data_IF_566180459096
#
_entry.id   IF_566180459096
#
_cell.length_a   1.000
_cell.length_b   1.000
_cell.length_c   1.000
_cell.angle_alpha   90.00
_cell.angle_beta   90.00
_cell.angle_gamma   90.00
#
_symmetry.space_group_name_H-M   'P 1'
#
loop_
_entity.id
_entity.type
_entity.pdbx_description
1 polymer ?
#
# COMPACT_ATOMS: atom_id res chain seq x y z
N UNK A 1 -33.56 -0.04 28.70
CA UNK A 1 -34.87 -0.70 29.75
C UNK A 1 -34.55 -1.82 29.02
N UNK A 2 -33.96 -3.33 30.17
CA UNK A 2 -33.36 -4.78 29.74
C UNK A 2 -32.00 -4.28 28.89
N UNK A 3 -31.09 -4.75 29.78
CA UNK A 3 -30.67 -5.29 31.23
C UNK A 3 -30.58 -7.10 30.30
N UNK A 4 -29.29 -7.42 30.17
CA UNK A 4 -29.18 -8.91 30.93
C UNK A 4 -27.79 -8.96 30.48
N UNK A 5 -27.33 -8.39 31.91
CA UNK A 5 -25.75 -9.01 32.25
C UNK A 5 -25.49 -10.72 32.33
N UNK A 6 -24.28 -11.23 31.90
CA UNK A 6 -24.12 -11.98 32.76
C UNK A 6 -22.62 -12.30 31.94
N UNK A 7 -21.57 -12.11 33.48
CA UNK A 7 -20.39 -12.10 33.68
C UNK A 7 -19.80 -13.71 33.54
N UNK A 8 -18.93 -14.31 32.89
CA UNK A 8 -18.30 -15.46 33.57
C UNK A 8 -16.69 -16.17 33.41
N UNK A 9 -15.86 -16.45 34.74
CA UNK A 9 -14.95 -16.31 35.25
C UNK A 9 -14.09 -17.31 35.08
N UNK A 10 -12.91 -17.14 34.65
CA UNK A 10 -11.76 -18.12 35.05
C UNK A 10 -11.65 -19.05 35.52
N UNK A 11 -10.94 -20.20 34.88
CA UNK A 11 -10.85 -21.38 35.94
C UNK A 11 -9.01 -21.14 35.49
N UNK A 12 -8.46 -20.89 36.69
CA UNK A 12 -6.73 -21.50 36.64
C UNK A 12 -7.25 -22.97 36.90
N UNK A 13 -6.12 -23.50 36.64
CA UNK A 13 -6.04 -25.02 37.35
C UNK A 13 -4.30 -25.18 37.54
N UNK A 14 -3.71 -24.85 38.80
CA UNK A 14 -2.65 -25.39 39.41
C UNK A 14 -3.09 -27.07 39.57
N UNK A 15 -1.99 -27.87 38.87
CA UNK A 15 -2.10 -29.08 39.48
C UNK A 15 -0.11 -28.97 39.86
N UNK A 16 -0.15 -29.16 41.36
CA UNK A 16 1.78 -29.21 40.99
C UNK A 16 2.14 -30.23 42.10
N UNK A 17 3.00 -31.60 42.34
CA UNK A 17 3.57 -32.23 43.40
C UNK A 17 4.38 -33.45 42.50
N UNK A 18 5.39 -33.22 42.12
CA UNK A 18 6.66 -33.90 43.13
C UNK A 18 6.92 -35.11 42.70
N UNK A 19 8.49 -35.65 42.60
CA UNK A 19 9.74 -35.17 42.80
C UNK A 19 10.82 -36.47 43.45
N UNK A 20 11.48 -36.56 42.24
CA UNK A 20 12.76 -37.31 42.90
C UNK A 20 14.15 -37.52 41.45
N UNK A 21 14.80 -36.56 41.75
CA UNK A 21 16.59 -36.71 41.68
C UNK A 21 17.14 -37.00 40.69
N UNK A 22 18.31 -36.61 40.89
CA UNK A 22 19.05 -36.96 39.34
C UNK A 22 19.91 -37.89 39.30
N UNK A 23 20.55 -37.80 37.84
CA UNK A 23 21.33 -38.73 36.79
C UNK A 23 21.61 -37.95 35.57
N UNK A 24 23.14 -37.41 35.95
CA UNK A 24 23.74 -37.16 35.03
C UNK A 24 24.04 -36.90 33.44
N UNK A 25 24.39 -35.53 33.48
CA UNK A 25 25.06 -34.75 32.18
C UNK A 25 26.13 -35.24 31.98
N UNK A 26 26.40 -36.34 30.77
CA UNK A 26 27.74 -35.72 30.11
C UNK A 26 27.70 -34.75 29.41
N UNK A 27 28.74 -33.84 29.12
CA UNK A 27 29.48 -32.29 28.56
C UNK A 27 29.81 -33.11 27.98
N UNK A 28 29.35 -32.85 26.56
CA UNK A 28 30.53 -32.44 25.51
C UNK A 28 30.53 -31.01 24.81
N UNK A 29 32.02 -30.78 25.30
CA UNK A 29 32.02 -29.31 24.73
C UNK A 29 32.43 -29.06 23.30
N UNK A 30 31.07 -29.08 22.81
CA UNK A 30 31.23 -27.62 21.54
C UNK A 30 31.58 -26.99 21.61
N UNK A 31 32.79 -26.26 20.88
CA UNK A 31 33.61 -24.78 20.95
C UNK A 31 32.39 -23.93 20.07
N UNK A 32 32.33 -23.24 20.37
CA UNK A 32 31.17 -21.92 19.53
C UNK A 32 32.06 -21.97 18.07
N UNK A 33 31.04 -21.58 16.60
CA UNK A 33 31.74 -21.99 15.64
C UNK A 33 32.89 -20.10 15.55
N UNK A 34 33.84 -20.56 14.80
CA UNK A 34 34.71 -19.44 14.81
C UNK A 34 33.78 -18.26 13.85
N UNK A 35 35.21 -16.87 14.36
CA UNK A 35 34.38 -15.50 14.21
C UNK A 35 34.92 -15.32 12.59
N UNK A 36 34.18 -14.70 12.46
CA UNK A 36 34.80 -14.15 10.56
C UNK A 36 36.04 -13.80 10.37
N UNK A 37 36.30 -13.40 11.33
CA UNK A 37 37.63 -12.85 11.11
C UNK A 37 39.16 -13.79 11.30
N UNK A 38 38.68 -14.52 12.03
CA UNK A 38 39.76 -15.68 12.45
C UNK A 38 39.45 -16.73 11.32
N UNK A 39 38.41 -16.80 10.23
CA UNK A 39 38.32 -17.39 9.04
C UNK A 39 39.32 -16.94 8.16
N UNK A 40 39.87 -15.93 7.76
CA UNK A 40 40.87 -15.31 6.84
C UNK A 40 41.92 -15.47 6.93
N UNK A 41 42.64 -15.90 8.22
CA UNK A 41 43.59 -16.19 8.63
C UNK A 41 44.55 -17.36 8.06
N UNK A 42 43.13 -18.72 7.81
CA UNK A 42 43.41 -19.89 7.29
C UNK A 42 43.77 -20.24 5.94
N UNK A 43 44.19 -19.61 5.21
CA UNK A 43 44.42 -20.13 4.01
C UNK A 43 46.30 -20.15 3.28
N UNK A 44 47.12 -20.61 4.00
CA UNK A 44 48.53 -20.94 3.27
C UNK A 44 48.42 -22.49 3.09
N UNK A 45 47.70 -22.94 1.33
CA UNK A 45 48.00 -23.91 1.21
C UNK A 45 49.26 -24.10 0.80
N UNK A 46 49.80 -25.27 1.81
CA UNK A 46 51.50 -25.83 0.76
C UNK A 46 51.05 -26.73 -0.26
N UNK A 47 50.98 -26.29 -1.68
CA UNK A 47 51.25 -27.43 -2.58
C UNK A 47 52.27 -28.01 -3.09
N UNK A 48 52.75 -29.34 -3.16
CA UNK A 48 54.22 -29.30 -3.76
C UNK A 48 54.19 -28.90 -5.24
N UNK A 49 55.62 -28.89 -5.31
CA UNK A 49 55.84 -28.33 -6.72
C UNK A 49 55.95 -29.69 -7.37
N UNK A 50 55.09 -29.79 -8.30
CA UNK A 50 55.83 -30.85 -9.68
C UNK A 50 55.07 -30.17 -10.61
N UNK A 51 56.29 -30.10 -11.88
CA UNK A 51 56.13 -29.94 -13.46
C UNK A 51 55.15 -30.78 -14.00
N UNK A 52 54.93 -29.94 -15.29
CA UNK A 52 54.24 -30.72 -16.44
C UNK A 52 52.83 -30.54 -16.29
N UNK A 53 51.54 -29.85 -16.15
CA UNK A 53 50.90 -29.23 -16.92
C UNK A 53 50.17 -27.99 -17.32
N UNK A 54 50.54 -27.81 -19.01
CA UNK A 54 50.61 -26.99 -19.66
C UNK A 54 49.13 -26.22 -19.33
N UNK A 55 48.20 -25.72 -18.83
CA UNK A 55 47.23 -24.89 -19.01
C UNK A 55 47.39 -23.73 -19.05
N UNK A 56 46.79 -24.18 -20.76
CA UNK A 56 46.73 -22.50 -21.59
C UNK A 56 46.15 -21.44 -20.56
N UNK A 57 46.98 -20.57 -20.28
CA UNK A 57 45.64 -19.31 -19.41
C UNK A 57 44.73 -17.91 -20.64
N UNK A 58 43.53 -18.93 -20.32
CA UNK A 58 42.80 -18.21 -21.07
C UNK A 58 42.40 -17.09 -20.34
N UNK A 59 42.45 -15.93 -20.85
CA UNK A 59 42.74 -14.34 -20.70
C UNK A 59 42.06 -13.55 -19.33
N UNK A 60 42.13 -13.19 -18.31
CA UNK A 60 41.65 -13.07 -17.22
C UNK A 60 40.58 -11.84 -17.52
N UNK A 61 39.65 -11.96 -18.10
CA UNK A 61 38.26 -11.37 -18.06
C UNK A 61 37.94 -11.41 -16.87
N UNK A 62 38.05 -9.99 -15.88
CA UNK A 62 37.15 -9.46 -14.47
C UNK A 62 35.77 -10.22 -14.65
N UNK A 63 35.11 -10.95 -13.93
CA UNK A 63 33.90 -11.07 -13.91
C UNK A 63 33.27 -9.32 -14.18
N UNK A 64 32.13 -9.68 -15.31
CA UNK A 64 31.60 -8.45 -16.17
C UNK A 64 30.60 -7.70 -14.99
N UNK A 65 30.97 -6.21 -14.94
CA UNK A 65 30.50 -5.82 -13.74
C UNK A 65 28.95 -6.10 -14.25
N UNK A 66 28.66 -6.16 -12.95
CA UNK A 66 26.66 -6.26 -12.88
C UNK A 66 26.02 -5.59 -13.36
N UNK A 67 25.67 -6.00 -14.51
CA UNK A 67 24.79 -4.97 -15.53
C UNK A 67 23.69 -5.42 -15.21
N UNK A 68 22.84 -3.56 -14.43
CA UNK A 68 21.60 -3.46 -14.15
C UNK A 68 20.87 -4.61 -15.25
N UNK A 69 20.07 -5.15 -14.07
CA UNK A 69 19.16 -6.57 -15.36
C UNK A 69 17.74 -5.70 -15.51
N UNK A 70 17.44 -5.01 -16.71
CA UNK A 70 16.49 -4.65 -17.22
C UNK A 70 14.88 -5.83 -17.14
N UNK A 71 14.25 -6.27 -16.25
CA UNK A 71 13.47 -7.15 -16.23
C UNK A 71 11.94 -6.62 -17.08
N UNK A 72 11.60 -7.81 -18.24
CA UNK A 72 10.43 -7.41 -19.09
C UNK A 72 8.87 -7.36 -18.20
N UNK A 73 8.52 -6.34 -18.39
CA UNK A 73 6.83 -5.82 -18.03
C UNK A 73 6.11 -5.12 -18.51
N UNK A 74 4.55 -4.89 -18.91
CA UNK A 74 4.23 -4.33 -19.34
C UNK A 74 3.23 -3.57 -18.37
N UNK A 75 2.44 -2.64 -18.65
CA UNK A 75 1.21 -1.91 -17.80
C UNK A 75 -0.06 -2.67 -18.22
N UNK A 76 -0.73 -2.92 -17.24
CA UNK A 76 -2.38 -2.60 -16.70
C UNK A 76 -3.22 -1.66 -18.19
N UNK A 77 -4.21 -1.47 -18.24
CA UNK A 77 -5.11 -0.38 -19.02
C UNK A 77 -5.39 0.63 -17.67
N UNK A 78 -5.02 -0.18 -16.13
CA UNK A 78 -5.26 0.74 -15.21
C UNK A 78 -3.70 1.22 -14.60
N UNK A 79 -2.91 0.71 -15.58
CA UNK A 79 -1.21 0.94 -15.64
C UNK A 79 -0.74 0.29 -13.97
N UNK A 80 -0.98 -0.52 -14.34
CA UNK A 80 -0.76 -1.62 -12.94
C UNK A 80 0.27 -2.62 -13.64
N UNK A 81 1.35 -2.50 -13.05
CA UNK A 81 2.42 -3.29 -13.81
C UNK A 81 2.29 -5.24 -13.40
N UNK A 82 2.63 -5.22 -14.77
CA UNK A 82 2.69 -6.76 -14.95
C UNK A 82 3.84 -7.79 -15.16
N UNK A 83 4.69 -8.41 -14.81
CA UNK A 83 5.63 -8.89 -15.21
C UNK A 83 5.60 -11.25 -15.36
N UNK A 84 5.90 -11.24 -16.79
CA UNK A 84 6.39 -12.82 -16.62
C UNK A 84 7.89 -13.33 -17.07
N UNK A 85 8.42 -12.22 -16.40
CA UNK A 85 10.04 -12.28 -16.70
C UNK A 85 10.37 -13.57 -16.06
N UNK A 86 11.31 -14.38 -16.84
CA UNK A 86 12.28 -15.63 -16.09
C UNK A 86 12.46 -15.51 -14.96
N UNK A 87 13.70 -14.23 -14.83
CA UNK A 87 14.66 -14.16 -14.13
C UNK A 87 14.03 -13.41 -12.53
N UNK A 88 12.71 -12.88 -12.62
CA UNK A 88 11.66 -12.39 -11.57
C UNK A 88 11.36 -13.77 -10.61
N UNK A 89 11.31 -14.58 -11.76
CA UNK A 89 10.45 -15.90 -11.29
C UNK A 89 11.24 -16.78 -10.87
N UNK A 90 12.81 -17.41 -10.63
CA UNK A 90 13.70 -17.80 -10.05
C UNK A 90 14.78 -17.00 -9.77
N UNK A 91 15.23 -15.98 -10.00
CA UNK A 91 15.80 -15.22 -8.52
C UNK A 91 15.38 -14.13 -8.04
N UNK A 92 15.47 -14.06 -6.70
CA UNK A 92 14.62 -13.54 -5.63
C UNK A 92 15.20 -12.23 -5.72
N UNK A 93 16.40 -11.94 -5.40
CA UNK A 93 17.49 -10.57 -5.68
C UNK A 93 16.76 -9.95 -6.62
N UNK A 94 16.71 -10.21 -7.87
CA UNK A 94 16.36 -9.76 -9.03
C UNK A 94 14.62 -9.27 -9.09
N UNK A 95 14.17 -10.07 -8.69
CA UNK A 95 12.62 -10.01 -7.86
C UNK A 95 12.84 -8.48 -6.63
N UNK A 96 13.28 -8.86 -5.85
CA UNK A 96 13.35 -7.97 -4.95
C UNK A 96 13.50 -6.29 -5.57
N UNK A 97 14.81 -6.36 -6.14
CA UNK A 97 15.60 -5.19 -6.75
C UNK A 97 14.42 -4.52 -7.98
N UNK A 98 13.64 -5.66 -8.41
CA UNK A 98 12.55 -4.77 -9.69
C UNK A 98 10.94 -4.15 -8.40
N UNK A 99 11.08 -4.75 -7.34
CA UNK A 99 9.63 -4.61 -7.05
C UNK A 99 10.24 -2.98 -6.26
N UNK A 100 11.77 -2.96 -5.69
CA UNK A 100 12.51 -1.67 -5.21
C UNK A 100 12.24 -0.25 -6.44
N UNK A 101 12.67 -0.84 -7.53
CA UNK A 101 12.62 0.10 -8.76
C UNK A 101 11.25 0.50 -9.21
N UNK A 102 10.57 -0.19 -8.78
CA UNK A 102 9.04 -0.14 -9.45
C UNK A 102 8.55 0.47 -8.39
N UNK A 103 8.72 0.41 -7.07
CA UNK A 103 8.15 1.40 -6.24
C UNK A 103 8.95 2.77 -6.09
N UNK A 104 9.62 2.71 -6.47
CA UNK A 104 9.99 4.58 -6.64
C UNK A 104 8.88 5.31 -7.37
N UNK A 105 8.10 5.13 -8.62
CA UNK A 105 7.03 5.53 -8.86
C UNK A 105 6.18 5.59 -8.25
N UNK A 106 5.11 6.31 -7.94
CA UNK A 106 3.77 6.17 -7.00
C UNK A 106 3.11 5.78 -7.68
N UNK A 107 1.92 5.79 -6.55
CA UNK A 107 0.43 5.42 -7.04
C UNK A 107 -0.16 6.75 -7.49
N UNK A 108 -1.25 6.26 -8.70
CA UNK A 108 -1.82 7.52 -8.89
C UNK A 108 -3.32 7.42 -8.12
N UNK A 109 -3.47 8.83 -7.34
CA UNK A 109 -4.69 9.07 -6.42
C UNK A 109 -5.35 9.92 -6.64
N UNK A 110 -6.91 9.82 -7.12
CA UNK A 110 -7.46 10.83 -7.98
C UNK A 110 -8.54 10.52 -6.78
N UNK A 111 -9.37 12.06 -6.85
CA UNK A 111 -10.43 11.99 -6.29
C UNK A 111 -11.29 12.70 -7.09
N UNK A 112 -12.69 11.41 -7.56
CA UNK A 112 -13.23 11.74 -8.77
C UNK A 112 -14.85 12.42 -8.14
N UNK A 113 -15.33 12.93 -8.36
CA UNK A 113 -16.57 13.93 -8.21
C UNK A 113 -17.57 14.00 -9.19
N UNK A 114 -18.91 13.39 -9.21
CA UNK A 114 -20.14 13.01 -9.84
C UNK A 114 -21.45 13.41 -9.67
N UNK A 115 -21.99 14.41 -10.13
CA UNK A 115 -23.18 14.49 -10.02
C UNK A 115 -24.38 13.71 -10.71
N UNK A 116 -25.64 13.70 -11.05
CA UNK A 116 -26.21 13.10 -11.64
C UNK A 116 -27.85 13.58 -11.18
N UNK A 117 -28.54 13.54 -12.30
CA UNK A 117 -29.75 13.72 -11.47
C UNK A 117 -30.81 12.81 -12.76
N UNK A 118 -31.90 12.40 -12.21
CA UNK A 118 -33.11 11.41 -13.15
C UNK A 118 -34.04 12.77 -13.84
N UNK A 119 -34.50 12.49 -14.83
CA UNK A 119 -35.61 13.59 -15.58
C UNK A 119 -35.98 12.25 -16.21
N UNK A 120 -37.48 12.73 -16.44
CA UNK A 120 -38.68 11.84 -16.98
C UNK A 120 -39.39 12.08 -18.10
N UNK A 121 -38.66 11.51 -19.22
CA UNK A 121 -38.87 11.82 -20.92
C UNK A 121 -40.21 10.80 -21.25
N UNK A 122 -41.29 11.93 -22.28
CA UNK A 122 -42.26 11.03 -22.74
C UNK A 122 -41.65 10.69 -24.20
N UNK A 123 -41.70 10.05 -24.59
CA UNK A 123 -42.05 9.18 -26.34
C UNK A 123 -42.65 8.42 -26.92
N UNK A 124 -43.27 9.20 -27.83
CA UNK A 124 -44.21 8.21 -28.61
C UNK A 124 -44.00 7.01 -29.34
N UNK A 125 -44.09 6.02 -28.61
CA UNK A 125 -43.75 4.75 -29.32
C UNK A 125 -45.58 4.68 -30.52
N UNK A 126 -44.72 4.11 -32.12
CA UNK A 126 -45.51 3.02 -32.82
C UNK A 126 -45.25 1.50 -32.56
N UNK A 127 -46.88 1.04 -31.64
CA UNK A 127 -47.32 -0.45 -31.88
C UNK A 127 -47.82 -1.43 -33.21
N UNK A 128 -47.36 -1.89 -33.43
CA UNK A 128 -48.05 -2.67 -34.59
C UNK A 128 -48.62 -3.94 -33.96
N UNK A 129 -49.77 -4.07 -33.65
CA UNK A 129 -50.56 -5.56 -33.73
C UNK A 129 -51.71 -5.69 -34.08
N UNK A 130 -51.86 -6.56 -34.55
CA UNK A 130 -53.05 -7.26 -35.54
C UNK A 130 -53.64 -5.92 -36.81
N UNK A 131 -52.23 -5.87 -37.31
CA UNK A 131 -52.46 -5.00 -38.88
C UNK A 131 -53.09 -3.62 -38.18
N UNK A 132 -53.34 -3.32 -37.25
CA UNK A 132 -53.47 -1.38 -36.70
C UNK A 132 -52.49 -0.79 -35.94
N UNK A 133 -52.22 0.54 -36.06
CA UNK A 133 -51.15 1.32 -35.84
C UNK A 133 -51.74 1.84 -34.60
N UNK A 134 -51.22 1.66 -33.38
CA UNK A 134 -51.80 2.35 -32.19
C UNK A 134 -50.43 3.27 -31.81
N UNK A 135 -50.61 4.66 -31.69
CA UNK A 135 -49.70 5.07 -31.05
C UNK A 135 -49.64 5.27 -29.44
N UNK A 136 -49.05 4.93 -28.62
CA UNK A 136 -48.95 4.88 -27.61
C UNK A 136 -47.59 6.13 -26.48
N UNK A 137 -48.29 6.46 -25.58
CA UNK A 137 -47.06 7.31 -25.29
C UNK A 137 -46.08 6.51 -24.26
N UNK A 138 -45.07 6.57 -23.90
CA UNK A 138 -44.13 5.85 -23.12
C UNK A 138 -43.72 6.76 -22.43
N UNK A 139 -43.66 6.72 -21.00
CA UNK A 139 -42.90 7.02 -20.08
C UNK A 139 -41.78 6.67 -19.76
N UNK A 140 -40.13 7.23 -19.91
CA UNK A 140 -39.20 6.40 -19.43
C UNK A 140 -38.72 7.34 -18.71
N UNK A 141 -37.38 6.97 -17.60
CA UNK A 141 -36.93 7.87 -16.75
C UNK A 141 -34.99 7.39 -17.28
N UNK A 142 -34.33 8.64 -17.68
CA UNK A 142 -33.03 8.99 -18.04
C UNK A 142 -32.06 9.34 -16.91
N UNK A 143 -30.96 8.60 -16.64
CA UNK A 143 -29.88 9.66 -15.48
C UNK A 143 -29.29 10.50 -16.48
N UNK A 144 -28.85 11.61 -16.37
CA UNK A 144 -28.34 12.97 -17.01
C UNK A 144 -27.28 13.50 -15.92
N UNK A 145 -26.17 13.44 -16.46
CA UNK A 145 -24.56 13.50 -15.87
C UNK A 145 -24.77 15.19 -15.45
N UNK A 146 -24.82 15.93 -14.60
CA UNK A 146 -24.63 17.67 -14.49
C UNK A 146 -22.99 17.76 -14.36
N UNK A 147 -22.18 16.42 -13.51
CA UNK A 147 -21.12 17.33 -13.30
C UNK A 147 -19.88 16.22 -13.17
N UNK A 148 -18.83 15.76 -14.09
CA UNK A 148 -18.12 14.41 -13.91
C UNK A 148 -16.39 15.06 -13.74
N UNK A 149 -15.85 15.61 -12.89
CA UNK A 149 -14.85 16.14 -13.38
C UNK A 149 -13.82 15.21 -11.40
N UNK A 150 -12.21 15.13 -11.93
CA UNK A 150 -11.28 15.00 -11.21
C UNK A 150 -10.31 15.55 -10.66
N UNK A 151 -9.65 15.15 -9.67
CA UNK A 151 -8.74 16.36 -8.90
C UNK A 151 -7.58 15.48 -9.04
N UNK A 152 -6.47 15.51 -9.00
CA UNK A 152 -5.10 14.69 -8.86
C UNK A 152 -5.08 14.89 -7.32
N UNK A 153 -4.72 14.28 -6.47
CA UNK A 153 -4.35 14.27 -4.97
C UNK A 153 -2.92 13.11 -5.33
N UNK A 154 -2.61 12.11 -5.85
CA UNK A 154 -1.61 11.46 -5.87
C UNK A 154 0.11 12.73 -5.84
N UNK A 155 -0.51 13.54 -6.74
CA UNK A 155 0.54 14.83 -6.58
C UNK A 155 1.30 15.55 -5.61
N UNK A 156 0.48 15.30 -4.18
CA UNK A 156 1.01 15.85 -2.98
C UNK A 156 1.87 14.42 -1.86
N UNK A 157 1.77 13.51 -2.84
CA UNK A 157 3.08 12.05 -2.17
C UNK A 157 4.05 12.86 -2.51
N UNK A 158 4.76 12.54 -1.36
CA UNK A 158 6.06 12.79 -0.66
C UNK A 158 7.11 12.26 -0.21
N UNK A 159 8.28 12.00 -0.38
CA UNK A 159 9.22 11.23 -0.01
C UNK A 159 9.43 10.51 -0.38
N UNK A 160 10.20 8.98 0.49
CA UNK A 160 10.55 7.68 -0.75
C UNK A 160 9.68 6.63 0.17
N UNK A 161 8.73 5.68 -0.78
CA UNK A 161 7.80 4.90 -0.18
C UNK A 161 8.74 4.26 0.94
N UNK A 162 7.53 3.96 1.56
CA UNK A 162 7.87 2.98 3.06
C UNK A 162 7.57 1.72 2.96
N UNK A 163 8.38 0.69 2.70
CA UNK A 163 7.76 -0.91 2.77
C UNK A 163 7.46 -1.15 3.90
N UNK A 164 6.43 -2.21 3.67
CA UNK A 164 5.81 -2.61 4.74
C UNK A 164 5.76 -4.02 4.63
N UNK A 165 5.11 -4.77 5.56
CA UNK A 165 4.68 -5.86 5.30
C UNK A 165 3.51 -6.51 6.44
N UNK A 166 2.86 -7.48 6.21
CA UNK A 166 1.85 -8.07 6.87
C UNK A 166 2.26 -8.86 8.24
N UNK A 167 1.69 -8.36 9.70
CA UNK A 167 2.34 -9.15 10.92
C UNK A 167 1.52 -10.35 10.50
N UNK A 168 2.79 -11.32 11.18
CA UNK A 168 2.46 -13.08 10.53
C UNK A 168 0.79 -12.86 11.26
N UNK A 169 0.67 -12.45 12.40
CA UNK A 169 -0.83 -13.04 12.47
C UNK A 169 -1.79 -12.37 11.86
N UNK A 170 -1.78 -11.91 10.85
CA UNK A 170 -3.13 -10.94 10.13
C UNK A 170 -2.79 -11.91 8.70
N UNK A 171 -4.09 -12.49 8.57
CA UNK A 171 -4.36 -13.18 7.33
C UNK A 171 -4.63 -12.22 6.08
N UNK A 172 -3.08 -13.13 5.21
CA UNK A 172 -2.31 -12.97 3.76
C UNK A 172 -2.46 -13.85 3.12
N UNK A 173 -1.62 -13.96 1.93
CA UNK A 173 -1.77 -14.70 1.01
C UNK A 173 -0.39 -15.08 0.58
N UNK A 174 -0.35 -16.09 1.69
CA UNK A 174 1.48 -16.44 1.69
C UNK A 174 1.99 -17.94 1.20
N UNK A 175 1.33 -18.01 -0.27
CA UNK A 175 1.58 -18.42 -1.08
C UNK A 175 0.70 -19.84 -1.28
N UNK A 176 -0.22 -19.99 -0.33
CA UNK A 176 -1.58 -20.64 -1.35
C UNK A 176 -2.31 -19.84 -1.64
N UNK A 177 -3.38 -20.37 -2.44
CA UNK A 177 -4.83 -19.94 -2.92
C UNK A 177 -5.69 -19.48 -1.66
N UNK A 178 -5.42 -19.51 -0.49
CA UNK A 178 -5.89 -19.30 0.81
C UNK A 178 -5.15 -18.14 1.49
N UNK A 179 -6.30 -17.48 2.42
CA UNK A 179 -5.34 -16.76 3.22
C UNK A 179 -4.57 -17.61 4.78
N UNK A 180 -3.72 -17.22 4.93
CA UNK A 180 -2.86 -17.79 6.03
C UNK A 180 -2.38 -16.82 7.00
N UNK A 181 -2.20 -17.16 8.26
CA UNK A 181 -1.21 -17.16 9.55
C UNK A 181 -0.51 -17.85 10.09
N UNK A 182 0.40 -16.66 10.60
CA UNK A 182 1.89 -17.81 10.87
C UNK A 182 2.88 -17.31 9.44
N UNK A 183 4.12 -18.56 10.27
CA UNK A 183 4.97 -17.80 8.85
C UNK A 183 5.94 -19.85 8.98
N UNK A 184 6.48 -20.29 8.12
CA UNK A 184 7.20 -21.36 7.75
C UNK A 184 6.29 -22.67 8.48
N UNK A 185 6.52 -23.27 10.24
CA UNK A 185 5.85 -24.36 10.73
C UNK A 185 4.58 -24.14 10.93
N UNK A 186 4.52 -22.67 11.34
CA UNK A 186 3.58 -22.32 12.36
C UNK A 186 2.46 -21.85 11.01
N UNK A 187 2.59 -21.92 9.67
CA UNK A 187 1.59 -21.34 8.60
C UNK A 187 0.03 -22.14 9.03
N UNK A 188 -1.09 -21.66 9.06
CA UNK A 188 -2.39 -22.30 9.45
C UNK A 188 -3.26 -21.43 8.86
N UNK A 189 -4.40 -22.28 8.17
CA UNK A 189 -5.76 -21.46 7.22
C UNK A 189 -5.90 -20.39 8.07
N UNK A 190 -6.67 -19.46 7.71
CA UNK A 190 -7.25 -18.41 8.45
C UNK A 190 -8.60 -18.87 8.83
N UNK A 191 -8.75 -18.77 9.98
CA UNK A 191 -10.87 -18.78 10.30
C UNK A 191 -11.46 -17.39 8.89
N UNK A 192 -12.96 -18.18 9.19
CA UNK A 192 -13.52 -16.93 8.43
C UNK A 192 -13.89 -15.71 9.20
N UNK A 193 -14.14 -15.77 10.89
CA UNK A 193 -14.13 -14.79 11.59
C UNK A 193 -12.79 -13.76 11.66
N UNK A 194 -11.65 -13.87 11.13
CA UNK A 194 -10.46 -13.81 11.26
C UNK A 194 -9.75 -12.85 9.47
N UNK A 195 -10.64 -13.52 8.76
CA UNK A 195 -10.71 -13.32 7.34
C UNK A 195 -11.49 -12.00 7.72
N UNK A 196 -12.25 -11.71 8.11
CA UNK A 196 -13.64 -10.76 7.66
C UNK A 196 -13.25 -9.69 8.45
N UNK A 197 -12.70 -9.99 9.65
CA UNK A 197 -12.48 -8.68 11.18
C UNK A 197 -10.91 -8.39 10.18
N UNK A 198 -9.99 -8.78 9.91
CA UNK A 198 -9.21 -8.67 8.61
C UNK A 198 -9.29 -7.33 7.58
N UNK A 199 -10.47 -7.50 6.78
CA UNK A 199 -11.34 -7.20 5.67
C UNK A 199 -12.16 -5.77 5.73
N UNK A 200 -12.74 -5.87 7.18
CA UNK A 200 -13.42 -4.88 7.53
C UNK A 200 -12.37 -3.36 8.25
N UNK A 201 -11.35 -3.96 9.23
CA UNK A 201 -10.43 -3.30 9.52
C UNK A 201 -9.90 -2.26 8.26
N UNK A 202 -9.26 -3.61 6.80
CA UNK A 202 -8.06 -3.13 6.22
C UNK A 202 -9.43 -1.86 5.22
N UNK A 203 -10.89 -1.79 5.44
CA UNK A 203 -11.49 -1.27 4.13
C UNK A 203 -11.90 0.28 5.34
N UNK A 204 -11.96 0.06 6.68
CA UNK A 204 -11.83 1.51 7.46
C UNK A 204 -10.53 2.20 7.96
N UNK A 205 -9.20 1.49 7.71
CA UNK A 205 -8.05 2.12 7.46
C UNK A 205 -7.63 2.48 6.68
N UNK A 206 -8.22 2.37 5.67
CA UNK A 206 -7.59 3.02 3.96
C UNK A 206 -8.87 4.42 3.98
N UNK A 207 -10.33 3.98 4.38
CA UNK A 207 -10.98 4.92 4.67
C UNK A 207 -10.60 6.14 5.13
N UNK A 208 -9.65 5.78 6.49
CA UNK A 208 -9.53 7.16 7.50
C UNK A 208 -7.61 7.64 7.15
N UNK A 209 -7.43 6.52 6.17
CA UNK A 209 -6.15 6.86 5.54
C UNK A 209 -5.05 6.29 6.48
N UNK A 210 -5.31 5.56 7.52
CA UNK A 210 -4.05 5.16 8.46
C UNK A 210 -3.36 4.32 7.71
N UNK A 211 -1.60 4.42 8.46
CA UNK A 211 -1.19 3.28 7.55
C UNK A 211 -0.88 1.73 7.66
N UNK A 212 -1.02 1.21 6.38
CA UNK A 212 -0.88 0.04 6.37
C UNK A 212 -0.40 -1.30 7.42
N UNK A 213 0.30 -0.80 8.26
CA UNK A 213 1.21 -1.57 9.60
C UNK A 213 0.60 -1.45 10.50
N UNK A 214 -0.30 -0.91 10.74
CA UNK A 214 -1.59 -0.30 12.26
C UNK A 214 -2.44 -1.65 11.84
N UNK A 215 -2.50 -2.51 13.20
CA UNK A 215 -3.57 -3.08 13.65
C UNK A 215 -4.89 -2.57 13.88
N UNK A 216 -5.88 -3.15 13.84
CA UNK A 216 -7.14 -2.63 14.62
C UNK A 216 -7.09 -3.02 16.25
N UNK A 217 -6.26 -2.73 16.62
CA UNK A 217 -5.97 -2.48 18.00
C UNK A 217 -5.85 -1.05 18.51
N UNK A 218 -5.45 -0.03 17.43
CA UNK A 218 -5.38 1.08 16.93
C UNK A 218 -6.73 2.00 17.38
N UNK A 219 -7.22 1.16 16.70
CA UNK A 219 -8.80 2.33 16.18
C UNK A 219 -9.01 3.09 17.24
N UNK A 220 -9.00 2.51 19.16
CA UNK A 220 -9.27 2.75 20.22
C UNK A 220 -8.25 3.76 20.80
N UNK A 221 -7.22 3.69 20.42
CA UNK A 221 -6.25 4.84 21.43
C UNK A 221 -6.27 6.08 20.65
N UNK A 222 -6.45 7.03 21.72
CA UNK A 222 -6.26 8.32 21.85
C UNK A 222 -4.95 9.10 21.16
N UNK A 223 -3.89 8.35 20.99
CA UNK A 223 -2.83 9.09 20.62
C UNK A 223 -2.64 8.74 19.07
N UNK A 224 -3.29 9.21 18.41
CA UNK A 224 -3.00 9.15 17.16
C UNK A 224 -1.99 9.69 16.55
N UNK A 225 -1.25 10.94 17.33
CA UNK A 225 -0.17 11.36 16.44
C UNK A 225 1.41 10.99 16.38
N UNK A 226 0.99 9.69 17.13
CA UNK A 226 2.47 8.68 16.73
C UNK A 226 2.21 7.40 15.78
N UNK A 227 1.12 7.46 15.32
CA UNK A 227 0.59 6.45 14.60
C UNK A 227 1.37 6.19 12.95
N UNK A 228 1.86 7.44 12.80
CA UNK A 228 2.57 8.13 11.24
C UNK A 228 4.01 7.81 11.47
N UNK A 229 4.33 6.99 12.65
CA UNK A 229 6.05 6.30 12.91
C UNK A 229 6.37 5.72 11.60
N UNK A 230 7.67 5.77 11.13
CA UNK A 230 7.88 4.51 10.32
C UNK A 230 8.89 3.15 11.15
N UNK A 231 8.65 3.51 12.82
CA UNK A 231 9.20 2.55 13.22
C UNK A 231 8.68 1.33 13.18
N UNK A 232 8.90 0.15 13.20
CA UNK A 232 8.17 -1.14 12.97
C UNK A 232 7.44 -1.12 11.86
N UNK A 233 7.44 -1.07 10.94
CA UNK A 233 6.85 -0.63 9.23
C UNK A 233 7.04 -2.23 8.98
N UNK A 234 7.97 -3.09 8.83
CA UNK A 234 8.22 -4.50 9.24
C UNK A 234 7.31 -5.59 10.08
N UNK A 235 5.96 -5.72 10.08
CA UNK A 235 5.33 -6.09 10.79
C UNK A 235 5.67 -7.99 10.77
N UNK A 236 5.68 -8.45 9.53
CA UNK A 236 6.24 -9.88 9.29
C UNK A 236 7.63 -10.23 9.74
N UNK A 237 7.83 -11.45 10.31
CA UNK A 237 9.39 -12.01 11.11
C UNK A 237 10.00 -11.93 9.86
N UNK A 238 9.13 -12.47 8.46
CA UNK A 238 10.22 -12.37 7.15
C UNK A 238 9.92 -10.50 6.85
N UNK A 239 11.35 -10.45 6.04
CA UNK A 239 11.97 -9.30 5.22
C UNK A 239 11.03 -9.45 3.99
N UNK A 240 11.06 -8.84 2.70
CA UNK A 240 10.46 -8.44 1.80
C UNK A 240 12.07 -9.63 0.68
N UNK A 241 13.18 -9.38 0.95
CA UNK A 241 13.85 -10.40 0.40
C UNK A 241 13.08 -11.87 0.83
N UNK A 242 13.35 -12.49 1.94
CA UNK A 242 12.68 -13.83 1.89
C UNK A 242 11.40 -13.84 1.57
N UNK A 243 10.46 -12.99 1.21
CA UNK A 243 9.49 -13.53 0.64
C UNK A 243 9.18 -13.81 -0.63
N UNK A 244 10.63 -13.08 -1.30
CA UNK A 244 10.93 -13.26 -2.67
C UNK A 244 11.24 -13.99 -3.10
N UNK A 245 12.21 -14.80 -1.76
CA UNK A 245 12.93 -16.30 -2.22
C UNK A 245 11.95 -17.23 -2.18
N UNK A 246 11.01 -17.32 -1.22
CA UNK A 246 9.84 -17.98 -1.00
C UNK A 246 8.99 -18.70 -2.39
N UNK A 247 8.89 -17.32 -2.83
CA UNK A 247 8.15 -17.22 -4.01
C UNK A 247 8.64 -18.24 -5.54
N UNK A 248 10.40 -17.39 -5.35
CA UNK A 248 11.47 -18.22 -6.26
C UNK A 248 11.31 -19.96 -6.29
N UNK A 249 11.32 -19.92 -4.75
CA UNK A 249 11.71 -21.41 -4.68
C UNK A 249 10.60 -22.12 -4.66
N UNK A 250 8.95 -21.58 -4.97
CA UNK A 250 8.23 -22.73 -5.25
C UNK A 250 7.78 -22.97 -6.05
N UNK A 251 7.28 -24.18 -6.57
CA UNK A 251 7.22 -24.61 -7.78
C UNK A 251 5.87 -24.88 -8.25
N UNK A 252 5.46 -24.09 -8.42
CA UNK A 252 3.56 -23.40 -8.72
C UNK A 252 3.73 -23.30 -9.84
N UNK A 253 3.08 -23.63 -10.70
CA UNK A 253 2.56 -22.90 -12.61
C UNK A 253 1.96 -21.75 -12.11
N UNK A 254 1.19 -21.25 -11.56
CA UNK A 254 0.40 -20.21 -11.35
C UNK A 254 0.20 -19.46 -10.25
N UNK A 255 2.23 -19.03 -9.86
CA UNK A 255 1.92 -18.17 -9.20
C UNK A 255 2.25 -16.78 -8.89
N UNK A 256 1.90 -16.01 -8.64
CA UNK A 256 1.47 -14.93 -8.46
C UNK A 256 1.93 -14.07 -7.41
N UNK A 257 3.03 -12.97 -7.67
CA UNK A 257 3.19 -11.78 -6.56
C UNK A 257 2.93 -10.78 -6.68
N UNK A 258 1.95 -10.22 -5.79
CA UNK A 258 1.72 -9.00 -5.74
C UNK A 258 1.96 -7.93 -4.46
N UNK A 259 2.87 -6.75 -5.08
CA UNK A 259 3.18 -6.05 -4.42
C UNK A 259 2.02 -4.65 -4.13
N UNK A 260 1.91 -4.22 -3.00
CA UNK A 260 0.76 -3.53 -3.25
C UNK A 260 0.98 -1.80 -2.96
N UNK A 261 0.72 -0.97 -3.73
CA UNK A 261 1.18 0.65 -3.61
C UNK A 261 -0.07 1.34 -2.84
N UNK A 262 0.11 1.64 -1.48
CA UNK A 262 -1.02 2.29 -0.72
C UNK A 262 -0.75 3.94 -0.26
N UNK A 263 -1.35 5.15 -0.69
CA UNK A 263 -1.36 5.77 -0.30
C UNK A 263 -2.03 6.21 1.17
N UNK A 264 -1.50 6.68 2.24
CA UNK A 264 -1.83 7.03 2.97
C UNK A 264 -1.46 8.51 3.84
N UNK A 265 -1.90 8.75 5.29
CA UNK A 265 -1.85 9.84 6.02
C UNK A 265 -3.05 10.82 5.55
N UNK A 266 -3.51 11.06 4.99
CA UNK A 266 -4.82 11.88 4.85
C UNK A 266 -6.02 11.18 4.97
N UNK A 267 -7.15 11.40 5.90
CA UNK A 267 -8.72 11.14 6.16
C UNK A 267 -8.76 11.71 4.94
N UNK A 268 -9.19 10.19 4.06
CA UNK A 268 -10.04 10.47 2.58
C UNK A 268 -11.51 10.34 3.45
N UNK A 269 -12.04 9.48 4.23
CA UNK A 269 -13.20 10.26 4.11
C UNK A 269 -13.60 11.27 5.01
N UNK A 270 -12.73 12.12 5.61
CA UNK A 270 -12.91 13.37 6.16
C UNK A 270 -13.44 14.32 4.97
N UNK A 271 -12.21 14.04 4.22
CA UNK A 271 -12.27 14.73 2.89
C UNK A 271 -13.32 14.59 1.64
N UNK A 272 -13.75 13.04 1.67
CA UNK A 272 -15.02 13.32 0.99
C UNK A 272 -16.38 13.93 1.23
N UNK A 273 -16.28 13.72 2.87
CA UNK A 273 -17.54 14.32 3.76
C UNK A 273 -17.62 15.69 3.40
N UNK A 274 -16.42 16.25 3.37
CA UNK A 274 -16.24 17.39 3.45
C UNK A 274 -16.66 17.84 2.19
N UNK A 275 -16.41 17.96 0.78
CA UNK A 275 -16.66 17.99 -0.29
C UNK A 275 -17.68 17.57 -0.92
N UNK A 276 -18.88 16.45 -0.55
CA UNK A 276 -19.97 16.61 -0.21
C UNK A 276 -20.75 17.41 0.24
N UNK A 277 -20.38 18.02 1.33
CA UNK A 277 -20.96 18.78 2.11
C UNK A 277 -20.89 20.24 1.17
N UNK A 278 -19.23 20.71 0.57
CA UNK A 278 -19.37 21.57 -0.11
C UNK A 278 -19.89 22.02 -1.55
N UNK A 279 -20.16 20.51 -2.12
CA UNK A 279 -20.93 20.85 -3.11
C UNK A 279 -22.34 20.86 -2.73
N UNK A 280 -22.97 20.47 -1.52
CA UNK A 280 -24.40 20.46 -1.43
C UNK A 280 -24.81 21.79 -1.14
N UNK A 281 -23.42 22.70 -1.01
CA UNK A 281 -23.64 24.42 -0.35
C UNK A 281 -24.11 24.91 -1.71
N UNK A 282 -23.72 24.82 -3.36
CA UNK A 282 -24.08 25.18 -4.34
C UNK A 282 -25.65 24.82 -4.59
N UNK A 283 -26.33 24.51 -3.77
CA UNK A 283 -27.75 24.08 -4.01
C UNK A 283 -27.93 23.67 -5.05
N UNK A 284 -26.90 22.24 -5.38
CA UNK A 284 -27.25 20.65 -6.29
C UNK A 284 -28.14 20.09 -5.03
N UNK A 285 -29.15 19.69 -5.94
CA UNK A 285 -30.35 17.75 -5.32
C UNK A 285 -30.10 16.99 -5.98
N UNK A 286 -29.33 16.47 -6.87
CA UNK A 286 -28.87 15.63 -7.05
C UNK A 286 -28.63 14.32 -7.08
N UNK A 287 -28.14 12.87 -7.42
CA UNK A 287 -27.31 12.24 -7.04
C UNK A 287 -26.19 12.23 -6.81
N UNK A 288 -25.55 12.53 -5.70
CA UNK A 288 -24.15 12.45 -5.65
C UNK A 288 -23.10 11.21 -5.26
N UNK A 289 -22.13 11.12 -5.95
CA UNK A 289 -20.60 10.34 -5.85
C UNK A 289 -19.48 10.72 -5.70
N UNK A 290 -18.86 10.83 -4.54
CA UNK A 290 -17.44 11.70 -4.59
C UNK A 290 -16.57 10.27 -3.89
N UNK A 291 -15.80 9.93 -4.42
CA UNK A 291 -15.59 8.47 -4.50
C UNK A 291 -13.37 8.97 -4.86
N UNK A 292 -12.36 7.99 -3.99
CA UNK A 292 -11.25 8.54 -4.02
C UNK A 292 -10.90 6.83 -5.27
N UNK A 293 -10.53 7.22 -6.63
CA UNK A 293 -9.57 5.90 -7.74
C UNK A 293 -8.35 6.24 -7.26
N UNK A 294 -8.02 4.75 -6.96
CA UNK A 294 -6.51 4.67 -7.11
C UNK A 294 -6.21 3.25 -8.13
N UNK A 295 -5.16 3.93 -8.81
CA UNK A 295 -4.59 3.67 -10.10
C UNK A 295 -2.79 3.44 -10.11
N UNK A 296 -2.44 2.36 -10.81
CA UNK A 296 -1.18 1.79 -10.83
C UNK A 296 -0.77 1.45 -9.99
N UNK A 297 -1.50 1.14 -8.58
CA UNK A 297 -1.38 0.31 -7.35
C UNK A 297 -0.95 -0.45 -7.31
N UNK A 298 -1.01 -1.74 -7.93
CA UNK A 298 0.02 -3.44 -7.64
C UNK A 298 0.94 -3.57 -8.68
N UNK A 299 2.05 -4.12 -8.78
CA UNK A 299 2.97 -5.13 -9.23
C UNK A 299 2.71 -6.38 -9.00
N UNK A 300 2.93 -6.87 -10.03
CA UNK A 300 2.28 -8.38 -10.06
C UNK A 300 3.15 -9.17 -10.67
N UNK A 301 3.97 -9.79 -9.95
CA UNK A 301 5.25 -10.90 -11.08
C UNK A 301 4.68 -12.24 -11.34
N UNK A 302 3.88 -12.52 -12.09
CA UNK A 302 3.45 -14.12 -12.58
C UNK A 302 4.12 -14.84 -13.08
N UNK A 303 4.59 -16.52 -13.07
CA UNK A 303 4.82 -17.27 -13.50
C UNK A 303 5.33 -16.73 -15.14
N UNK A 304 6.37 -17.68 -15.81
CA UNK A 304 6.63 -17.39 -16.97
C UNK A 304 6.56 -18.41 -18.15
N UNK A 305 5.53 -19.36 -17.21
CA UNK A 305 5.28 -20.33 -18.53
C UNK A 305 4.12 -19.24 -19.34
N UNK A 306 3.88 -20.57 -20.82
CA UNK A 306 2.81 -20.16 -21.96
C UNK A 306 0.62 -20.22 -20.72
N UNK A 307 0.98 -20.83 -20.14
CA UNK A 307 -0.20 -21.11 -19.44
C UNK A 307 -0.87 -19.27 -18.84
N UNK A 308 0.30 -19.19 -18.03
CA UNK A 308 0.48 -17.74 -17.17
C UNK A 308 0.22 -16.57 -18.35
N UNK A 309 1.28 -16.42 -19.40
CA UNK A 309 1.05 -15.31 -20.03
C UNK A 309 -0.67 -15.62 -21.11
N UNK A 310 -0.73 -16.56 -21.20
CA UNK A 310 -2.30 -16.66 -21.96
C UNK A 310 -3.25 -16.25 -20.61
N UNK A 311 -3.06 -16.64 -19.58
CA UNK A 311 -4.42 -16.19 -18.90
C UNK A 311 -3.85 -14.66 -18.35
N UNK A 312 -3.03 -14.04 -18.99
CA UNK A 312 -2.76 -12.42 -18.84
C UNK A 312 -3.81 -11.56 -20.08
N UNK A 313 -4.05 -12.24 -21.29
CA UNK A 313 -4.81 -11.68 -22.09
C UNK A 313 -6.17 -11.71 -21.88
N UNK A 314 -6.98 -10.91 -22.35
CA UNK A 314 -8.48 -10.80 -21.68
C UNK A 314 -9.28 -11.59 -22.63
N UNK A 315 -8.80 -11.56 -24.03
CA UNK A 315 -9.52 -12.19 -25.35
C UNK A 315 -8.93 -13.40 -24.89
N UNK A 316 -7.82 -13.73 -24.58
CA UNK A 316 -7.94 -15.61 -24.46
C UNK A 316 -8.86 -16.26 -23.13
N UNK A 317 -9.15 -15.51 -21.96
CA UNK A 317 -9.79 -15.43 -20.86
C UNK A 317 -11.41 -15.77 -21.91
N UNK A 318 -11.86 -14.90 -22.48
CA UNK A 318 -13.09 -15.01 -23.10
C UNK A 318 -13.28 -15.83 -23.56
N UNK A 319 -12.39 -16.26 -24.93
CA UNK A 319 -12.34 -17.82 -25.58
C UNK A 319 -12.50 -18.89 -24.14
N UNK A 320 -11.28 -19.33 -23.24
CA UNK A 320 -11.14 -20.06 -22.22
C UNK A 320 -13.13 -20.44 -21.70
N UNK A 321 -13.48 -18.87 -21.48
CA UNK A 321 -14.63 -18.96 -21.04
C UNK A 321 -15.52 -19.51 -21.36
N UNK A 322 -15.56 -19.12 -22.85
CA UNK A 322 -16.48 -20.00 -24.24
C UNK A 322 -16.29 -21.27 -24.13
N UNK A 323 -15.52 -21.34 -24.37
CA UNK A 323 -15.19 -23.19 -24.67
C UNK A 323 -15.16 -23.72 -23.29
N UNK A 324 -15.66 -23.94 -22.26
CA UNK A 324 -15.74 -24.29 -20.65
C UNK A 324 -14.57 -24.96 -20.13
N UNK A 325 -13.58 -24.45 -20.82
CA UNK A 325 -12.40 -24.72 -19.90
C UNK A 325 -11.62 -24.08 -18.86
N UNK A 326 -12.02 -23.20 -18.81
CA UNK A 326 -11.62 -22.04 -17.46
C UNK A 326 -12.37 -22.58 -16.41
N UNK A 327 -13.37 -23.19 -15.94
CA UNK A 327 -13.33 -23.42 -14.88
C UNK A 327 -12.55 -24.93 -14.04
N UNK A 328 -12.25 -25.60 -15.12
CA UNK A 328 -10.75 -26.56 -14.76
C UNK A 328 -9.62 -26.12 -14.33
N UNK A 329 -9.14 -24.56 -15.02
CA UNK A 329 -8.38 -23.81 -14.71
C UNK A 329 -8.18 -23.33 -13.03
N UNK A 330 -9.42 -23.04 -13.18
CA UNK A 330 -9.70 -22.40 -12.02
C UNK A 330 -9.56 -23.46 -10.92
N UNK A 331 -10.51 -24.63 -10.85
CA UNK A 331 -10.32 -25.98 -10.32
C UNK A 331 -8.73 -26.31 -9.97
N UNK A 332 -7.79 -26.12 -11.05
CA UNK A 332 -6.51 -26.63 -10.98
C UNK A 332 -5.94 -25.43 -10.08
N UNK A 333 -5.91 -23.97 -10.19
CA UNK A 333 -5.31 -23.00 -9.56
C UNK A 333 -5.60 -23.12 -8.11
N UNK A 334 -7.06 -23.73 -7.95
CA UNK A 334 -7.36 -23.70 -6.49
C UNK A 334 -6.88 -24.96 -5.59
N UNK A 335 -7.20 -26.44 -6.33
CA UNK A 335 -6.94 -27.76 -5.25
C UNK A 335 -6.07 -28.09 -5.64
N UNK A 336 -5.22 -28.10 -6.83
CA UNK A 336 -3.66 -28.57 -7.07
C UNK A 336 -2.71 -28.25 -5.90
N UNK A 337 -1.68 -29.14 -5.67
CA UNK A 337 -0.91 -29.27 -4.94
C UNK A 337 0.57 -28.06 -5.84
N UNK A 338 0.46 -28.16 -6.76
CA UNK A 338 1.67 -27.33 -7.89
C UNK A 338 0.47 -26.30 -8.70
N UNK A 339 -0.35 -25.79 -8.38
CA UNK A 339 -1.47 -25.32 -8.93
C UNK A 339 -1.27 -23.87 -8.85
N UNK A 340 -1.96 -22.84 -7.97
CA UNK A 340 -1.57 -21.99 -7.68
C UNK A 340 -1.39 -21.28 -6.70
N UNK A 341 -0.79 -20.15 -6.74
CA UNK A 341 0.02 -19.66 -5.66
C UNK A 341 -0.06 -17.95 -5.28
N UNK A 342 -0.19 -17.82 -4.52
CA UNK A 342 -0.55 -15.78 -4.44
C UNK A 342 0.51 -15.74 -3.09
N UNK A 343 1.62 -14.53 -3.46
CA UNK A 343 1.66 -14.06 -2.28
C UNK A 343 1.23 -12.50 -2.11
N UNK A 344 0.92 -11.84 -1.11
CA UNK A 344 0.11 -10.47 -0.99
C UNK A 344 0.36 -10.12 0.43
N UNK A 345 1.36 -10.21 0.67
CA UNK A 345 2.10 -9.85 2.28
C UNK A 345 2.33 -8.91 2.40
N UNK A 346 3.06 -7.89 1.64
CA UNK A 346 3.51 -6.39 1.67
C UNK A 346 3.64 -5.63 0.56
N UNK A 347 4.22 -4.37 0.49
CA UNK A 347 4.10 -3.07 -0.21
C UNK A 347 4.20 -2.04 0.19
N UNK A 348 4.45 -0.94 -0.70
CA UNK A 348 5.01 0.24 -0.57
C UNK A 348 3.99 1.19 -0.06
N UNK A 349 3.93 2.09 0.65
CA UNK A 349 3.38 2.65 1.55
C UNK A 349 3.58 4.72 1.07
N UNK A 350 2.83 5.20 0.62
CA UNK A 350 3.04 6.42 0.48
C UNK A 350 2.89 7.53 0.75
N UNK A 351 3.46 8.37 1.58
CA UNK A 351 2.74 9.45 2.89
C UNK A 351 2.26 10.23 1.67
N UNK A 352 1.03 11.18 2.05
CA UNK A 352 0.22 12.66 2.00
C UNK A 352 0.80 13.57 3.12
N UNK A 353 0.85 12.37 4.06
CA UNK A 353 1.27 13.64 5.64
C UNK A 353 1.60 12.46 6.24
N UNK A 354 3.16 12.98 7.34
CA UNK A 354 3.92 12.02 7.91
C UNK A 354 4.05 12.76 9.35
N UNK A 355 4.57 12.32 10.58
CA UNK A 355 4.82 13.01 11.56
C UNK A 355 6.27 12.51 11.83
N UNK A 356 7.55 13.53 11.83
CA UNK A 356 8.79 13.00 12.22
C UNK A 356 9.33 13.73 12.92
N UNK A 357 9.93 12.79 14.08
CA UNK A 357 10.77 13.66 15.01
C UNK A 357 11.93 13.91 14.78
N UNK A 358 12.15 15.12 14.61
CA UNK A 358 13.37 16.21 14.78
C UNK A 358 13.98 15.94 15.93
N UNK A 359 15.47 14.93 16.17
CA UNK A 359 16.28 14.41 17.30
C UNK A 359 16.94 15.39 16.58
N UNK A 360 17.11 17.04 17.60
CA UNK A 360 18.23 17.51 17.84
C UNK A 360 19.66 16.88 17.51
N UNK A 361 20.47 16.96 16.70
CA UNK A 361 21.61 16.65 16.66
C UNK A 361 22.15 17.78 17.96
N UNK A 362 22.54 17.05 19.20
CA UNK A 362 23.56 18.06 19.89
C UNK A 362 24.85 18.21 19.18
N UNK A 363 24.77 19.65 18.89
CA UNK A 363 25.90 20.02 17.81
C UNK A 363 26.47 20.12 19.45
N UNK A 364 27.95 20.02 19.67
CA UNK A 364 28.75 20.59 20.89
C UNK A 364 28.75 22.09 20.81
N UNK A 365 27.67 23.03 21.32
CA UNK A 365 27.57 24.15 21.99
C UNK A 365 29.47 24.33 22.24
N UNK A 366 30.46 24.69 21.32
CA UNK A 366 31.31 25.72 21.87
C UNK A 366 31.08 27.23 21.32
N UNK A 367 30.32 27.19 22.60
CA UNK A 367 30.63 28.96 22.52
C UNK A 367 30.26 29.30 24.49
N UNK A 368 31.09 30.55 24.62
CA UNK A 368 31.80 30.37 26.04
C UNK A 368 30.55 31.66 26.83
N UNK A 369 30.54 31.38 27.80
CA UNK A 369 29.54 32.32 29.11
C UNK A 369 29.36 33.50 28.59
N UNK A 370 28.45 34.44 28.61
CA UNK A 370 28.57 35.90 28.95
C UNK A 370 27.30 35.66 29.99
N UNK A 371 27.49 35.98 31.03
CA UNK A 371 26.25 36.26 32.11
C UNK A 371 25.74 37.95 32.55
N UNK A 372 24.91 38.59 31.18
CA UNK A 372 24.76 39.90 30.90
C UNK A 372 23.90 39.98 29.96
N UNK A 373 22.21 39.98 30.38
CA UNK A 373 21.50 41.35 30.02
C UNK A 373 20.06 40.43 29.68
N UNK A 374 19.31 40.73 31.38
CA UNK A 374 17.89 41.18 31.00
C UNK A 374 17.58 42.39 30.42
N UNK A 375 16.28 42.67 30.02
CA UNK A 375 14.99 43.54 30.31
C UNK A 375 15.23 44.52 28.86
N UNK A 376 14.52 43.87 27.69
CA UNK A 376 13.37 44.84 27.05
C UNK A 376 12.89 44.05 26.05
N UNK A 377 11.04 44.13 26.35
CA UNK A 377 10.53 44.49 25.20
C UNK A 377 10.45 43.40 23.76
N UNK A 378 8.97 43.05 23.26
CA UNK A 378 7.69 42.93 23.74
C UNK A 378 6.71 43.02 22.11
N UNK A 379 6.04 41.71 22.24
CA UNK A 379 5.19 41.94 20.98
C UNK A 379 5.48 41.28 19.84
N UNK A 380 5.21 40.16 19.03
CA UNK A 380 3.32 39.77 18.87
C UNK A 380 3.80 38.09 18.63
N UNK A 381 2.09 38.27 19.49
CA UNK A 381 1.47 37.02 19.22
C UNK A 381 0.24 37.40 17.91
N UNK A 382 0.17 35.79 17.72
CA UNK A 382 -1.12 34.89 16.82
C UNK A 382 -0.62 34.24 16.16
N UNK A 383 -0.67 32.91 16.39
CA UNK A 383 -1.06 31.18 16.15
C UNK A 383 -1.06 30.27 17.03
N UNK A 384 -1.68 30.37 18.23
CA UNK A 384 -2.09 29.42 18.92
C UNK A 384 -3.06 28.18 18.14
N UNK A 385 -2.71 27.12 17.76
CA UNK A 385 -3.08 26.42 17.83
C UNK A 385 -2.43 25.06 18.23
N UNK A 386 -3.41 24.37 19.45
CA UNK A 386 -2.94 23.50 20.37
C UNK A 386 -2.01 22.62 20.14
N UNK A 387 -0.51 23.04 20.73
CA UNK A 387 0.62 22.06 20.73
C UNK A 387 0.46 21.88 22.54
N UNK A 388 -0.25 20.67 22.51
CA UNK A 388 -0.06 19.51 24.44
C UNK A 388 1.47 19.99 24.22
N UNK A 389 1.97 20.09 25.64
CA UNK A 389 3.24 19.99 25.60
C UNK A 389 3.78 18.63 25.97
N UNK A 390 4.67 18.17 25.38
CA UNK A 390 5.48 17.15 24.86
C UNK A 390 6.65 17.51 25.83
N UNK A 391 6.78 16.74 27.23
CA UNK A 391 7.71 16.26 27.59
C UNK A 391 8.94 17.30 26.98
N UNK A 392 10.43 17.72 28.11
CA UNK A 392 11.48 18.36 27.20
C UNK A 392 12.00 17.71 26.84
N UNK A 393 11.84 17.84 25.05
CA UNK A 393 13.16 17.05 24.52
C UNK A 393 12.75 16.61 23.01
N UNK A 394 11.13 16.17 22.47
CA UNK A 394 10.87 15.51 21.52
C UNK A 394 9.92 16.59 20.53
N UNK A 395 10.73 17.16 19.70
CA UNK A 395 9.51 18.53 18.81
C UNK A 395 8.88 17.28 17.57
N UNK A 396 7.91 16.82 17.54
CA UNK A 396 7.48 16.55 16.27
C UNK A 396 7.15 17.47 15.21
N UNK A 397 7.40 17.05 13.95
CA UNK A 397 7.63 18.11 13.02
C UNK A 397 5.95 17.22 11.89
N UNK A 398 5.31 17.78 11.56
CA UNK A 398 4.36 17.20 10.74
C UNK A 398 4.62 17.53 8.99
N UNK A 399 5.11 16.59 8.61
CA UNK A 399 5.89 17.10 6.99
C UNK A 399 4.96 16.78 5.66
N UNK A 400 4.60 17.16 4.57
CA UNK A 400 3.35 17.06 3.90
C UNK A 400 2.53 17.52 4.08
N UNK A 401 1.56 17.70 3.09
CA UNK A 401 0.37 18.78 2.98
C UNK A 401 -0.53 17.96 3.53
N UNK A 402 -1.45 18.92 4.63
CA UNK A 402 -2.90 18.54 5.64
C UNK A 402 -3.61 18.75 4.56
N UNK A 403 -4.60 17.61 5.20
CA UNK A 403 -5.96 17.17 4.19
C UNK A 403 -6.76 18.54 4.68
N UNK A 404 -6.47 19.47 5.25
CA UNK A 404 -7.41 20.30 5.86
C UNK A 404 -6.98 22.22 5.10
N UNK A 405 -5.35 21.72 4.88
CA UNK A 405 -5.22 22.88 4.42
C UNK A 405 -5.63 22.85 2.74
N UNK A 406 -4.97 21.43 2.28
CA UNK A 406 -5.72 21.18 0.45
C UNK A 406 -6.83 21.22 0.47
N UNK A 407 -7.81 21.05 1.36
CA UNK A 407 -9.22 20.86 0.73
C UNK A 407 -9.58 22.74 1.21
N UNK A 408 -8.95 23.32 1.80
CA UNK A 408 -8.64 24.94 1.83
C UNK A 408 -8.64 25.68 0.22
N UNK A 409 -7.50 25.08 -0.26
CA UNK A 409 -7.11 25.84 -1.38
C UNK A 409 -8.10 25.27 -1.95
N UNK A 410 -9.00 23.76 -2.55
CA UNK A 410 -9.65 23.35 -3.76
C UNK A 410 -10.90 23.50 -3.48
N UNK A 411 -11.33 24.03 -2.36
CA UNK A 411 -12.83 24.30 -2.27
C UNK A 411 -13.50 25.29 -3.50
N UNK A 412 -12.90 26.40 -3.33
CA UNK A 412 -13.40 26.82 -4.36
C UNK A 412 -13.59 26.63 -5.92
N UNK A 413 -12.38 25.82 -6.20
CA UNK A 413 -12.57 25.30 -7.34
C UNK A 413 -13.21 24.13 -7.46
N UNK A 414 -13.55 22.98 -6.44
CA UNK A 414 -14.65 22.01 -6.50
C UNK A 414 -16.31 23.27 -6.68
N UNK A 415 -16.23 24.05 -6.11
CA UNK A 415 -17.64 24.59 -6.21
C UNK A 415 -17.67 25.41 -7.63
N UNK A 416 -16.64 25.87 -8.11
CA UNK A 416 -16.59 26.98 -10.13
C UNK A 416 -16.69 25.26 -10.99
N UNK A 417 -16.77 24.17 -10.73
CA UNK A 417 -16.40 22.60 -11.47
C UNK A 417 -18.00 22.58 -11.07
N UNK A 418 -19.08 22.51 -10.05
CA UNK A 418 -20.08 22.51 -10.01
C UNK A 418 -20.86 23.03 -10.74
N UNK A 419 -20.76 24.50 -10.50
CA UNK A 419 -21.83 25.61 -10.86
C UNK A 419 -21.31 25.90 -12.34
N UNK A 420 -20.23 25.04 -13.04
CA UNK A 420 -19.89 25.36 -14.27
C UNK A 420 -20.47 24.18 -15.14
N UNK A 421 -21.03 23.39 -14.37
CA UNK A 421 -21.47 22.18 -14.69
C UNK A 421 -19.97 21.02 -15.53
N UNK A 422 -18.85 21.16 -14.84
CA UNK A 422 -17.29 20.73 -15.65
C UNK A 422 -17.76 19.00 -15.76
N UNK A 423 -17.60 18.73 -16.87
CA UNK A 423 -17.35 17.43 -17.30
C UNK A 423 -15.87 17.17 -18.24
N UNK A 424 -15.11 16.82 -17.37
CA UNK A 424 -13.64 16.76 -18.00
C UNK A 424 -13.34 15.33 -17.10
N UNK A 425 -12.64 14.53 -17.51
CA UNK A 425 -11.98 13.26 -17.27
C UNK A 425 -10.63 13.72 -16.82
N UNK A 426 -9.70 14.42 -17.65
CA UNK A 426 -8.61 14.78 -17.11
C UNK A 426 -8.72 15.34 -15.69
N UNK A 427 -7.51 14.60 -14.44
CA UNK A 427 -7.53 15.60 -13.36
C UNK A 427 -6.76 16.90 -13.36
N UNK A 428 -7.89 17.31 -12.74
CA UNK A 428 -7.04 18.95 -12.48
C UNK A 428 -6.00 18.69 -11.59
N UNK A 429 -5.01 19.33 -12.03
CA UNK A 429 -3.08 19.62 -10.91
C UNK A 429 -3.49 20.72 -10.08
N UNK A 430 -3.87 21.80 -10.63
CA UNK A 430 -3.88 23.21 -9.72
C UNK A 430 -5.00 23.74 -9.40
N UNK A 431 -5.80 24.34 -7.85
CA UNK A 431 -6.53 25.24 -7.81
C UNK A 431 -6.70 26.36 -8.49
N UNK A 432 -7.69 26.83 -8.59
CA UNK A 432 -7.96 28.47 -9.49
C UNK A 432 -7.81 29.26 -8.53
N UNK A 433 -8.08 29.19 -7.46
CA UNK A 433 -7.77 30.50 -6.72
C UNK A 433 -6.16 30.85 -5.87
N UNK A 434 -5.46 29.88 -6.89
CA UNK A 434 -3.49 30.19 -6.52
C UNK A 434 -3.61 31.58 -7.28
N UNK A 435 -3.02 33.10 -6.79
CA UNK A 435 -2.64 33.61 -7.63
C UNK A 435 -1.44 33.55 -8.86
N UNK A 436 -2.05 33.38 -9.89
CA UNK A 436 -0.89 33.26 -10.93
C UNK A 436 0.15 33.99 -10.60
N UNK A 437 1.47 33.42 -10.39
CA UNK A 437 2.94 34.24 -10.30
C UNK A 437 2.88 35.53 -10.73
N UNK A 438 2.29 35.56 -11.79
CA UNK A 438 1.96 37.18 -12.29
C UNK A 438 1.31 38.41 -11.74
N UNK A 439 0.43 38.41 -10.47
CA UNK A 439 0.20 39.22 -10.30
C UNK A 439 0.87 39.27 -8.72
N UNK A 440 1.10 38.65 -8.18
CA UNK A 440 2.72 39.07 -7.51
C UNK A 440 3.69 39.63 -7.99
N UNK A 441 3.98 39.69 -9.08
CA UNK A 441 4.83 40.68 -9.97
C UNK A 441 4.61 41.97 -9.76
N UNK A 442 3.02 42.55 -10.37
CA UNK A 442 2.54 43.30 -10.26
C UNK A 442 2.16 44.24 -9.21
N UNK A 443 2.71 43.90 -8.11
CA UNK A 443 2.24 44.57 -6.50
C UNK A 443 3.80 45.41 -6.27
N UNK A 444 4.75 45.16 -7.01
CA UNK A 444 6.03 46.10 -6.65
C UNK A 444 5.94 47.45 -7.05
N UNK A 445 5.22 48.63 -5.77
CA UNK A 445 5.77 49.96 -5.60
C UNK A 445 6.91 49.79 -4.56
#
# INVERSE_FOLDING_TARGET
MLIIDAEDSVKFKQDSVGGSNPLVASSSLQQPPPTFEESVADQVLHLPQNDDLNFEQEDGAEPPAFAPYDAQFFASRSGDIISHDSHLNDDGEALYRFLLSQASTPPTVILRCQGSHKETHTRMVHSHHNGHNRMKTEQYTESITDFDFCIDVGQYIFGEPTHWSYADSTPAYRGRMYQEVGISEEKRKARKSERKAAKAWDTERTRRGFPPWIGSDYAWREDQSYATQTNGVLRSSWTLRQWADDYCASRKYLKEFNYNKIAYGWNFEAIRVATISTINSTHYRGDLSVQFETSQNVISVRSHNRLSRALSNRWIKFLLFLTFIYPFIWLFKRFHSRGGGRWDVCGGAYALKRVEQTAKQFAPDVHAESPFRDVFETVDATAQGSSLANPPGRRTKVVGMREGEWFRQWEGTIRRAVQNRLQDRQPLTMPDDHPAHQTLALDGY
#
